data_IF_407412128234
#
_entry.id   IF_407412128234
#
_cell.length_a   1.000
_cell.length_b   1.000
_cell.length_c   1.000
_cell.angle_alpha   90.00
_cell.angle_beta   90.00
_cell.angle_gamma   90.00
#
_symmetry.space_group_name_H-M   'P 1'
#
loop_
_entity.id
_entity.type
_entity.pdbx_description
1 polymer ?
#
# COMPACT_ATOMS: atom_id res chain seq x y z
N UNK A 1 -8.17 14.76 18.82
CA UNK A 1 -6.92 15.39 19.30
C UNK A 1 -5.82 14.44 18.73
N UNK A 2 -5.82 13.26 19.31
CA UNK A 2 -4.30 11.84 18.85
C UNK A 2 -4.24 11.63 17.38
N UNK A 3 -5.80 11.91 16.92
CA UNK A 3 -5.16 11.55 15.37
C UNK A 3 -4.35 12.33 14.82
N UNK A 4 -4.47 13.78 14.91
CA UNK A 4 -3.93 15.16 14.38
C UNK A 4 -2.42 15.09 15.19
N UNK A 5 -2.25 14.36 16.50
CA UNK A 5 -1.05 14.12 16.74
C UNK A 5 0.07 13.53 16.18
N UNK A 6 -1.36 12.04 15.65
CA UNK A 6 0.09 10.96 15.10
C UNK A 6 0.26 11.62 13.22
N UNK A 7 -0.72 12.05 12.72
CA UNK A 7 -0.92 12.40 11.50
C UNK A 7 0.40 13.88 11.15
N UNK A 8 0.96 14.58 12.32
CA UNK A 8 1.77 16.16 12.37
C UNK A 8 3.05 15.02 12.56
N UNK A 9 2.84 14.12 13.57
CA UNK A 9 4.38 13.18 13.12
C UNK A 9 4.79 12.31 11.87
N UNK A 10 3.96 12.35 11.04
CA UNK A 10 3.78 11.55 9.87
C UNK A 10 4.03 12.68 8.73
N UNK A 11 3.66 14.11 8.86
CA UNK A 11 4.12 15.09 8.03
C UNK A 11 5.54 16.03 8.20
N UNK A 12 6.08 15.35 9.07
CA UNK A 12 7.42 15.89 9.43
C UNK A 12 8.05 14.88 10.03
N UNK A 13 7.86 13.26 9.22
CA UNK A 13 8.50 12.10 8.73
C UNK A 13 9.77 12.24 8.16
N UNK A 14 11.13 12.47 8.33
CA UNK A 14 12.32 12.98 7.89
C UNK A 14 13.48 11.60 8.84
N UNK A 15 13.27 10.61 7.70
CA UNK A 15 14.39 9.75 7.77
C UNK A 15 15.67 9.66 7.89
N UNK A 16 17.01 9.51 8.18
CA UNK A 16 18.14 9.88 7.73
C UNK A 16 18.77 9.06 6.50
N UNK A 17 18.20 7.80 6.39
CA UNK A 17 18.00 7.06 5.57
C UNK A 17 17.24 6.46 4.12
N UNK A 18 16.17 7.63 4.07
CA UNK A 18 15.24 8.03 3.19
C UNK A 18 15.68 9.15 2.16
N UNK A 19 15.94 9.05 0.98
CA UNK A 19 16.65 10.01 0.47
C UNK A 19 15.20 10.58 -0.60
N UNK A 20 14.08 10.32 -0.51
CA UNK A 20 12.82 10.59 -0.83
C UNK A 20 11.79 11.39 -0.75
N UNK A 21 11.14 12.04 -0.50
CA UNK A 21 9.95 12.90 -0.40
C UNK A 21 8.79 11.71 -0.25
N UNK A 22 8.51 11.40 0.89
CA UNK A 22 7.40 10.74 1.20
C UNK A 22 6.12 11.15 2.03
N UNK A 23 4.82 11.48 0.47
CA UNK A 23 3.47 11.59 1.19
C UNK A 23 2.66 10.78 1.65
N UNK A 24 1.85 10.99 2.68
CA UNK A 24 1.21 10.43 3.36
C UNK A 24 -0.34 10.40 3.30
N UNK A 25 -0.64 9.84 1.97
CA UNK A 25 -2.09 9.67 1.47
C UNK A 25 -3.44 8.88 2.10
N UNK A 26 -4.41 9.81 2.70
CA UNK A 26 -5.71 9.04 2.94
C UNK A 26 -6.92 9.59 2.03
N UNK A 27 -6.55 8.07 1.24
CA UNK A 27 -7.94 8.19 0.28
C UNK A 27 -9.29 8.14 0.94
N UNK A 28 -10.27 8.92 0.20
CA UNK A 28 -11.82 8.73 0.23
C UNK A 28 -12.59 7.97 -0.63
N UNK A 29 -13.83 7.36 -0.40
CA UNK A 29 -14.98 7.39 -1.25
C UNK A 29 -14.48 6.36 -2.54
N UNK A 30 -13.02 5.71 -2.06
CA UNK A 30 -12.79 4.22 -2.70
C UNK A 30 -13.92 3.14 -2.81
N UNK A 31 -14.86 3.15 -2.44
CA UNK A 31 -16.36 2.45 -2.89
C UNK A 31 -17.00 2.55 -3.55
N UNK A 32 -17.12 3.98 -3.85
CA UNK A 32 -17.57 4.44 -4.62
C UNK A 32 -16.57 5.29 -6.50
N UNK A 33 -16.57 3.96 -7.36
CA UNK A 33 -15.58 4.12 -7.84
C UNK A 33 -14.11 4.57 -8.05
N UNK A 34 -13.69 4.62 -6.89
CA UNK A 34 -12.36 4.80 -6.48
C UNK A 34 -12.00 6.57 -6.41
N UNK A 35 -12.74 7.29 -6.45
CA UNK A 35 -12.67 8.77 -6.56
C UNK A 35 -11.83 9.34 -6.50
N UNK A 36 -11.53 9.08 -4.61
CA UNK A 36 -10.21 9.63 -3.88
C UNK A 36 -8.93 9.52 -4.99
N UNK A 37 -8.62 8.04 -5.43
CA UNK A 37 -7.74 8.34 -5.88
C UNK A 37 -7.62 8.79 -7.48
N UNK A 38 -8.78 8.78 -8.14
CA UNK A 38 -8.61 9.59 -9.59
C UNK A 38 -8.32 11.14 -8.77
N UNK A 39 -9.06 11.54 -8.56
CA UNK A 39 -9.08 13.15 -8.37
C UNK A 39 -7.66 13.21 -7.57
N UNK A 40 -7.13 12.48 -6.66
CA UNK A 40 -5.33 12.87 -6.48
C UNK A 40 -4.99 12.90 -7.36
N UNK A 41 -4.62 11.68 -8.33
CA UNK A 41 -4.00 11.83 -9.61
C UNK A 41 -4.03 12.41 -10.74
N UNK A 42 -5.48 13.48 -10.51
CA UNK A 42 -5.22 14.20 -11.72
C UNK A 42 -4.65 15.62 -10.86
N UNK A 43 -5.01 16.08 -9.79
CA UNK A 43 -4.70 17.14 -9.04
C UNK A 43 -3.05 17.23 -9.33
N UNK A 44 -2.29 16.64 -8.58
CA UNK A 44 -0.92 15.61 -8.70
C UNK A 44 0.14 15.22 -9.99
N UNK A 45 -0.51 15.62 -11.03
CA UNK A 45 -0.18 14.77 -12.32
C UNK A 45 1.21 14.95 -12.51
N UNK A 46 1.83 15.94 -12.19
CA UNK A 46 3.11 16.72 -12.78
C UNK A 46 4.15 16.01 -11.17
N UNK A 47 3.74 16.01 -10.22
CA UNK A 47 4.14 14.97 -9.20
C UNK A 47 4.33 13.68 -9.21
N UNK A 48 3.42 13.06 -10.02
CA UNK A 48 3.36 11.80 -9.86
C UNK A 48 4.66 11.33 -10.97
N UNK A 49 4.83 12.23 -12.05
CA UNK A 49 6.15 11.33 -12.56
C UNK A 49 7.47 11.18 -11.87
N UNK A 50 7.25 10.05 -12.14
CA UNK A 50 8.44 8.85 -11.75
C UNK A 50 8.12 9.03 -10.01
N UNK A 51 7.09 9.38 -9.48
CA UNK A 51 6.74 8.91 -7.97
C UNK A 51 6.45 7.54 -7.81
N UNK A 52 6.38 6.14 -7.22
CA UNK A 52 5.88 5.16 -6.91
C UNK A 52 4.33 5.36 -5.75
N UNK A 53 3.64 4.51 -6.58
CA UNK A 53 2.66 4.35 -5.23
C UNK A 53 2.31 3.22 -4.69
N UNK A 54 2.36 2.96 -3.17
CA UNK A 54 2.41 2.18 -2.02
C UNK A 54 0.78 2.25 -1.88
N UNK A 55 0.27 1.76 -2.25
CA UNK A 55 -1.25 0.99 -1.55
C UNK A 55 -1.38 0.17 -0.17
N UNK A 56 -1.58 0.44 1.02
CA UNK A 56 -2.06 -0.12 1.69
C UNK A 56 -2.99 -0.60 2.44
N UNK A 57 -3.51 -2.36 2.86
CA UNK A 57 -4.59 -2.12 3.05
C UNK A 57 -4.98 -4.02 3.59
N UNK A 58 -5.70 -3.62 5.12
CA UNK A 58 -5.87 -4.43 5.90
C UNK A 58 -4.43 -4.98 6.45
N UNK A 59 -3.14 -4.28 6.81
CA UNK A 59 -1.89 -4.41 7.47
C UNK A 59 -2.13 -5.32 8.65
N UNK A 60 -3.01 -5.19 9.48
CA UNK A 60 -2.91 -5.97 10.67
C UNK A 60 -3.92 -6.91 10.69
N UNK A 61 -4.09 -7.34 10.10
CA UNK A 61 -4.87 -9.03 9.32
C UNK A 61 -4.52 -9.50 8.14
N UNK A 62 -4.78 -11.32 8.57
CA UNK A 62 -4.60 -11.96 7.34
C UNK A 62 -2.99 -12.18 7.29
N UNK A 63 -2.70 -13.03 5.89
CA UNK A 63 -1.45 -13.15 5.60
C UNK A 63 -0.59 -11.80 5.14
N UNK A 64 0.52 -11.42 5.32
CA UNK A 64 1.30 -10.20 4.70
C UNK A 64 1.68 -10.89 3.51
N UNK A 65 0.95 -9.69 2.53
CA UNK A 65 1.16 -9.96 1.20
C UNK A 65 1.87 -8.88 0.28
N UNK A 66 2.24 -9.15 -0.89
CA UNK A 66 2.50 -7.87 -1.92
C UNK A 66 1.86 -8.77 -3.64
N UNK A 67 0.84 -7.60 -3.56
CA UNK A 67 0.00 -8.02 -5.05
C UNK A 67 0.98 -7.77 -6.35
N UNK A 68 1.35 -8.94 -6.42
CA UNK A 68 1.96 -9.14 -8.15
C UNK A 68 1.35 -8.46 -9.22
N UNK A 69 -0.31 -8.94 -9.33
CA UNK A 69 -1.07 -8.53 -10.10
C UNK A 69 -2.33 -8.24 -9.70
N UNK A 70 -2.69 -6.83 -9.91
CA UNK A 70 -4.04 -6.18 -9.82
C UNK A 70 -4.74 -5.70 -10.73
N UNK A 71 -6.00 -5.09 -10.16
CA UNK A 71 -6.73 -4.45 -11.19
C UNK A 71 -7.92 -5.72 -11.70
N UNK A 72 -9.48 -5.00 -12.55
CA UNK A 72 -10.18 -6.24 -13.21
C UNK A 72 -10.69 -5.72 -14.12
N UNK A 73 -10.49 -5.18 -14.78
CA UNK A 73 -10.60 -4.69 -16.13
C UNK A 73 -9.86 -4.76 -17.02
N UNK A 74 -8.09 -4.51 -16.93
CA UNK A 74 -6.80 -4.51 -17.18
C UNK A 74 -6.04 -5.06 -15.86
N UNK A 75 -5.46 -6.43 -15.62
CA UNK A 75 -4.86 -6.91 -14.81
C UNK A 75 -3.09 -6.17 -14.89
N UNK A 76 -2.71 -4.98 -13.94
CA UNK A 76 -1.73 -4.75 -14.15
C UNK A 76 -0.61 -5.69 -13.29
N UNK A 77 1.07 -5.71 -13.83
CA UNK A 77 1.73 -6.48 -12.92
C UNK A 77 2.66 -5.04 -12.52
N UNK A 78 3.25 -5.73 -11.15
CA UNK A 78 4.45 -4.61 -10.38
C UNK A 78 5.64 -4.68 -11.57
N UNK A 79 6.34 -3.56 -11.34
CA UNK A 79 7.52 -3.89 -12.37
C UNK A 79 8.54 -4.66 -11.62
N UNK A 80 9.61 -5.02 -12.43
CA UNK A 80 10.92 -5.75 -11.79
C UNK A 80 11.52 -5.31 -10.85
N UNK A 81 11.70 -3.97 -10.95
CA UNK A 81 12.18 -2.60 -10.07
C UNK A 81 11.44 -2.63 -9.04
N UNK A 82 10.15 -3.11 -8.46
CA UNK A 82 9.85 -3.25 -7.09
C UNK A 82 9.54 -4.91 -6.62
N UNK A 83 9.55 -5.09 -7.65
CA UNK A 83 10.10 -7.20 -7.42
C UNK A 83 11.37 -7.10 -6.64
N UNK A 84 12.57 -6.08 -6.88
CA UNK A 84 13.40 -6.04 -6.52
C UNK A 84 13.85 -5.30 -5.03
N UNK A 85 13.33 -4.33 -4.78
CA UNK A 85 12.93 -3.30 -3.43
C UNK A 85 12.31 -4.41 -2.55
N UNK A 86 11.10 -4.87 -3.27
CA UNK A 86 10.59 -6.10 -1.79
C UNK A 86 11.23 -6.99 -1.62
N UNK A 87 11.75 -7.77 -2.44
CA UNK A 87 13.19 -8.96 -1.77
C UNK A 87 14.07 -8.03 -0.47
N UNK A 88 14.67 -6.56 -1.13
CA UNK A 88 15.91 -6.13 0.11
C UNK A 88 14.78 -5.56 0.85
N UNK A 89 13.78 -5.44 1.01
CA UNK A 89 13.07 -4.91 2.13
C UNK A 89 12.49 -6.01 3.16
N UNK A 90 12.30 -7.35 2.73
CA UNK A 90 12.16 -8.51 3.27
C UNK A 90 13.33 -8.87 4.35
N UNK A 91 14.68 -8.84 3.61
CA UNK A 91 15.92 -9.19 4.00
C UNK A 91 16.20 -8.11 4.97
N UNK A 92 16.03 -7.04 4.93
CA UNK A 92 16.47 -5.91 5.62
C UNK A 92 15.53 -6.04 6.89
N UNK A 93 14.35 -5.94 6.90
CA UNK A 93 13.60 -6.22 7.85
C UNK A 93 13.34 -8.07 8.44
N UNK A 94 13.71 -8.35 8.12
CA UNK A 94 13.56 -10.25 8.52
C UNK A 94 11.93 -10.31 8.48
N UNK A 95 11.50 -9.74 8.38
CA UNK A 95 9.62 -9.93 7.46
C UNK A 95 9.35 -10.39 6.05
N UNK A 96 8.93 -11.82 6.60
CA UNK A 96 8.02 -12.77 4.88
C UNK A 96 7.27 -12.08 4.40
N UNK A 97 6.93 -11.89 3.33
CA UNK A 97 5.71 -11.71 2.83
C UNK A 97 5.00 -12.90 1.76
N UNK A 98 4.11 -12.89 1.47
CA UNK A 98 3.61 -13.80 0.22
C UNK A 98 3.37 -13.07 -0.92
N UNK A 99 3.17 -13.67 -1.74
CA UNK A 99 2.60 -13.11 -3.20
C UNK A 99 1.46 -13.63 -3.74
N UNK A 100 0.17 -12.64 -3.72
CA UNK A 100 -1.12 -12.62 -4.03
C UNK A 100 -1.39 -11.80 -5.64
N UNK A 101 -2.76 -11.52 -5.81
CA UNK A 101 -3.37 -11.22 -6.99
C UNK A 101 -4.77 -10.15 -6.68
N UNK A 102 -5.22 -9.64 -6.95
CA UNK A 102 -6.41 -8.84 -6.67
C UNK A 102 -6.91 -8.46 -8.28
N UNK A 103 -7.96 -9.36 -8.60
CA UNK A 103 -8.29 -9.41 -10.02
C UNK A 103 -9.47 -9.11 -9.88
N UNK A 104 -10.48 -9.27 -9.02
CA UNK A 104 -11.75 -9.39 -8.93
C UNK A 104 -12.32 -7.74 -9.12
N UNK A 105 -11.41 -7.22 -8.68
CA UNK A 105 -11.57 -5.66 -8.25
C UNK A 105 -10.52 -4.57 -8.79
N UNK A 106 -10.88 -3.29 -9.08
CA UNK A 106 -9.40 -2.15 -9.05
C UNK A 106 -9.33 -1.88 -7.94
N UNK A 107 -7.76 -1.68 -7.49
CA UNK A 107 -7.47 -0.73 -6.55
C UNK A 107 -7.03 -0.07 -6.50
N UNK A 108 -6.25 1.02 -5.42
CA UNK A 108 -5.94 2.43 -5.75
C UNK A 108 -4.26 2.13 -7.11
N UNK A 109 -3.31 1.32 -6.64
CA UNK A 109 -2.41 1.09 -7.22
C UNK A 109 -2.69 0.49 -8.41
N UNK A 110 -3.62 0.16 -9.04
CA UNK A 110 -4.09 -0.67 -10.18
C UNK A 110 -4.51 0.94 -11.44
N UNK A 111 -5.53 1.34 -10.81
CA UNK A 111 -5.94 3.00 -10.90
C UNK A 111 -4.09 3.54 -11.36
N UNK A 112 -3.47 3.75 -10.20
CA UNK A 112 -1.87 4.40 -10.52
C UNK A 112 -1.52 4.07 -11.54
N UNK A 113 -1.19 2.52 -12.07
CA UNK A 113 -0.29 1.77 -13.12
C UNK A 113 -1.25 2.20 -14.46
N UNK A 114 -2.45 2.20 -14.44
CA UNK A 114 -3.63 2.67 -15.28
C UNK A 114 -3.31 4.03 -16.23
N UNK A 115 -2.74 5.18 -14.94
CA UNK A 115 -2.06 6.45 -15.02
C UNK A 115 -0.48 6.39 -15.58
N UNK A 116 0.21 5.61 -15.67
CA UNK A 116 1.14 5.15 -15.99
C UNK A 116 2.71 5.26 -14.57
N UNK A 117 1.73 5.57 -13.87
CA UNK A 117 2.28 5.61 -12.48
C UNK A 117 2.75 4.29 -11.86
N UNK A 118 4.12 3.87 -11.48
CA UNK A 118 4.58 3.06 -10.56
C UNK A 118 4.10 2.46 -10.03
N UNK A 119 3.18 1.69 -9.40
CA UNK A 119 2.74 1.63 -7.84
C UNK A 119 2.56 -0.04 -7.38
N UNK A 120 2.10 -0.66 -6.71
CA UNK A 120 1.84 -1.99 -5.99
C UNK A 120 1.20 -2.04 -4.74
N UNK A 121 0.54 -2.70 -4.35
CA UNK A 121 -0.57 -2.70 -3.11
C UNK A 121 0.31 -4.03 -2.21
N UNK A 122 0.27 -3.29 -1.17
CA UNK A 122 0.42 -4.70 0.57
C UNK A 122 -0.46 -4.72 0.83
N UNK A 123 -0.82 -6.13 1.10
CA UNK A 123 -1.79 -5.95 1.90
C UNK A 123 -1.71 -6.97 3.30
N UNK A 124 -2.85 -7.26 3.76
CA UNK A 124 -3.19 -8.33 4.80
C UNK A 124 -3.93 -9.27 3.81
N UNK A 125 -4.12 -10.27 3.90
CA UNK A 125 -4.80 -11.51 2.83
C UNK A 125 -4.97 -12.71 3.35
N UNK A 126 -6.71 -12.91 3.18
CA UNK A 126 -7.03 -14.17 3.71
C UNK A 126 -7.94 -14.90 2.66
N UNK A 127 -8.25 -15.72 2.47
CA UNK A 127 -9.27 -16.67 1.79
C UNK A 127 -9.35 -15.78 -0.01
N UNK A 128 -8.21 -15.81 -0.25
CA UNK A 128 -8.08 -14.94 -1.67
C UNK A 128 -8.52 -13.51 -1.90
N UNK A 129 -9.22 -12.67 -1.00
CA UNK A 129 -9.35 -11.39 -0.32
C UNK A 129 -8.36 -10.90 0.53
N UNK A 130 -8.27 -9.64 0.32
CA UNK A 130 -7.69 -8.88 1.55
C UNK A 130 -8.55 -9.05 3.01
N UNK A 131 -8.04 -9.45 4.16
CA UNK A 131 -8.53 -9.72 5.50
C UNK A 131 -9.01 -8.33 5.41
N UNK A 132 -10.00 -8.45 6.53
CA UNK A 132 -11.55 -8.03 7.11
C UNK A 132 -12.14 -6.83 6.15
N UNK A 133 -12.40 -7.52 5.02
CA UNK A 133 -13.19 -7.00 3.60
C UNK A 133 -14.22 -6.75 3.95
N UNK A 134 -14.86 -7.59 4.82
CA UNK A 134 -16.27 -7.59 5.23
C UNK A 134 -16.77 -6.03 6.24
N UNK A 135 -17.64 -5.62 6.19
CA UNK A 135 -17.73 -4.69 7.20
C UNK A 135 -18.27 -5.55 8.57
N UNK A 136 -18.68 -6.55 8.34
CA UNK A 136 -19.12 -7.34 9.67
C UNK A 136 -17.44 -7.77 10.72
N UNK A 137 -16.40 -7.57 10.05
CA UNK A 137 -15.03 -8.17 10.19
C UNK A 137 -13.94 -7.26 10.15
N UNK A 138 -14.75 -6.04 10.30
CA UNK A 138 -13.52 -4.72 9.82
C UNK A 138 -14.19 -3.80 11.18
N UNK A 139 -13.34 -4.87 12.55
CA UNK A 139 -13.43 -4.38 13.82
C UNK A 139 -12.19 -4.22 14.66
N UNK A 140 -12.39 -3.00 15.70
CA UNK A 140 -10.57 -3.51 15.94
C UNK A 140 -10.13 -4.73 16.34
N UNK A 141 -11.15 -5.44 16.93
CA UNK A 141 -10.93 -7.05 17.89
C UNK A 141 -9.98 -7.85 16.90
N UNK A 142 -10.43 -7.74 15.70
CA UNK A 142 -9.60 -8.60 14.53
C UNK A 142 -8.82 -7.84 13.95
N UNK A 143 -8.06 -6.86 14.70
CA UNK A 143 -6.48 -6.53 14.21
C UNK A 143 -5.52 -7.12 15.00
N UNK A 144 -4.24 -7.95 14.65
CA UNK A 144 -3.05 -8.14 14.88
C UNK A 144 -2.19 -7.12 15.43
N UNK A 145 -1.93 -6.42 16.64
CA UNK A 145 -0.82 -5.57 16.80
C UNK A 145 0.19 -5.91 16.44
N UNK A 146 0.76 -7.64 16.68
CA UNK A 146 2.36 -7.78 16.10
C UNK A 146 1.61 -7.82 14.26
N UNK A 147 1.02 -8.43 13.87
CA UNK A 147 0.67 -8.47 12.37
C UNK A 147 1.01 -7.04 12.01
N UNK A 148 0.20 -5.77 12.49
CA UNK A 148 0.61 -4.20 12.24
C UNK A 148 1.58 -3.83 12.38
N UNK A 149 2.79 -4.43 13.59
CA UNK A 149 4.25 -3.50 13.76
C UNK A 149 4.70 -4.56 12.73
N UNK A 150 4.81 -5.80 12.25
CA UNK A 150 5.43 -6.45 10.75
C UNK A 150 5.62 -5.97 9.53
N UNK A 151 4.09 -5.90 9.48
CA UNK A 151 3.44 -5.29 8.22
C UNK A 151 4.41 -3.42 7.96
N UNK A 152 4.31 -2.74 9.35
CA UNK A 152 4.95 -1.45 9.72
C UNK A 152 6.43 -1.51 9.44
N UNK A 153 7.12 -2.21 9.46
CA UNK A 153 8.33 -2.70 9.54
C UNK A 153 9.05 -2.81 8.09
N UNK A 154 8.03 -3.20 7.49
CA UNK A 154 8.42 -4.30 6.33
C UNK A 154 8.34 -2.61 5.08
N UNK A 155 7.03 -2.09 5.22
CA UNK A 155 6.72 -1.02 4.66
C UNK A 155 8.27 0.31 4.68
N UNK A 156 8.43 0.34 5.97
CA UNK A 156 9.94 1.12 6.23
C UNK A 156 10.75 0.59 6.13
N UNK A 157 10.70 -0.58 5.24
CA UNK A 157 12.33 -0.92 4.78
C UNK A 157 12.33 -1.31 3.28
N UNK A 158 10.96 -1.37 3.25
CA UNK A 158 10.67 -0.79 1.29
C UNK A 158 11.09 0.67 0.96
N UNK A 159 10.27 2.12 1.81
CA UNK A 159 10.95 3.25 1.53
C UNK A 159 12.36 3.62 2.07
N UNK A 160 13.24 2.76 2.75
CA UNK A 160 14.64 2.88 2.54
C UNK A 160 15.53 1.88 1.50
N UNK A 161 14.20 1.31 0.72
CA UNK A 161 14.73 0.46 -0.90
C UNK A 161 14.31 0.97 -1.53
N UNK A 162 13.54 1.82 -1.69
CA UNK A 162 13.10 2.77 -3.17
C UNK A 162 14.55 3.45 -3.52
#
# INVERSE_FOLDING_TARGET
EQINRELKKLQDFRHPDIDTEVWFVGLGAEQYSHSGINAFLEEHADEMKGAIVINLEALGAGALSCIEQEGAYKPYKISSRLKRVLRQASERSGVGYHTDRIVSRETPASIAMAHGVQAMTIAGMADGNTALYSADNDIIENVDPQALEDASNFVMAILKSI
#
